data_IF_910921581659
#
_entry.id   IF_910921581659
#
_cell.length_a   1.000
_cell.length_b   1.000
_cell.length_c   1.000
_cell.angle_alpha   90.00
_cell.angle_beta   90.00
_cell.angle_gamma   90.00
#
_symmetry.space_group_name_H-M   'P 1'
#
loop_
_entity.id
_entity.type
_entity.pdbx_description
1 polymer ?
#
# COMPACT_ATOMS: atom_id res chain seq x y z
N UNK A 1 -3.16 31.63 8.58
CA UNK A 1 -2.76 31.14 6.77
C UNK A 1 -3.85 29.94 7.28
N UNK A 2 -4.85 29.51 6.37
CA UNK A 2 -6.39 29.28 6.66
C UNK A 2 -5.71 27.78 6.58
N UNK A 3 -6.14 26.51 6.70
CA UNK A 3 -5.93 25.20 7.21
C UNK A 3 -5.70 24.31 5.81
N UNK A 4 -5.96 25.03 4.48
CA UNK A 4 -5.82 24.92 3.07
C UNK A 4 -4.97 25.47 2.63
N UNK A 5 -3.86 26.68 2.86
CA UNK A 5 -3.11 27.45 2.44
C UNK A 5 -1.69 26.22 3.09
N UNK A 6 -1.94 25.94 3.97
CA UNK A 6 -1.13 25.11 4.90
C UNK A 6 -0.87 23.40 3.86
N UNK A 7 -2.13 23.02 3.55
CA UNK A 7 -2.32 21.89 2.74
C UNK A 7 -1.66 21.72 1.66
N UNK A 8 -1.96 22.98 0.85
CA UNK A 8 -1.08 23.11 -0.56
C UNK A 8 0.16 23.43 -0.45
N UNK A 9 1.09 24.15 0.76
CA UNK A 9 2.22 23.93 0.97
C UNK A 9 3.03 23.03 1.11
N UNK A 10 2.27 22.02 1.99
CA UNK A 10 3.18 20.56 2.17
C UNK A 10 2.67 19.13 1.10
N UNK A 11 2.09 19.90 0.02
CA UNK A 11 1.51 19.05 -0.68
C UNK A 11 2.66 19.57 -1.91
N UNK A 12 2.81 20.58 -2.43
CA UNK A 12 3.74 20.72 -3.13
C UNK A 12 5.43 21.07 -2.81
N UNK A 13 5.46 20.42 -1.53
CA UNK A 13 6.58 20.69 -0.70
C UNK A 13 7.05 19.19 -1.01
N UNK A 14 6.14 17.88 -0.87
CA UNK A 14 6.31 16.68 -1.09
C UNK A 14 6.08 16.40 -2.69
N UNK A 15 5.92 16.74 -3.77
CA UNK A 15 5.98 16.94 -4.68
C UNK A 15 7.48 17.20 -5.02
N UNK A 16 7.93 18.11 -4.52
CA UNK A 16 9.14 18.55 -5.20
C UNK A 16 10.37 17.41 -4.38
N UNK A 17 9.89 17.21 -3.18
CA UNK A 17 11.04 15.92 -2.40
C UNK A 17 10.93 14.75 -3.82
N UNK A 18 9.46 14.35 -4.30
CA UNK A 18 9.92 13.38 -4.97
C UNK A 18 10.64 13.75 -6.36
N UNK A 19 10.33 14.62 -6.73
CA UNK A 19 10.76 15.19 -8.22
C UNK A 19 12.70 14.94 -8.52
N UNK A 20 13.32 15.52 -6.37
CA UNK A 20 14.34 15.55 -6.40
C UNK A 20 15.02 14.04 -6.51
N UNK A 21 14.08 13.42 -6.51
CA UNK A 21 14.39 11.75 -6.65
C UNK A 21 14.71 10.76 -5.18
N UNK A 22 14.07 11.98 -4.38
CA UNK A 22 13.53 11.15 -2.53
C UNK A 22 12.67 9.90 -2.77
N UNK A 23 13.01 8.64 -2.35
CA UNK A 23 11.81 7.50 -2.37
C UNK A 23 10.48 8.37 -1.40
N UNK A 24 9.94 8.02 -2.27
CA UNK A 24 8.15 8.22 -1.52
C UNK A 24 8.00 8.30 0.03
N UNK A 25 8.51 6.94 0.30
CA UNK A 25 8.21 6.98 1.77
C UNK A 25 8.89 8.08 2.52
N UNK A 26 10.21 8.31 2.45
CA UNK A 26 10.71 9.48 3.03
C UNK A 26 10.04 11.01 2.79
N UNK A 27 9.25 11.10 1.26
CA UNK A 27 8.92 11.99 1.05
C UNK A 27 7.80 12.91 1.82
N UNK A 28 7.12 11.67 1.60
CA UNK A 28 5.44 11.53 2.27
C UNK A 28 6.13 11.53 3.80
N UNK A 29 6.94 10.94 4.48
CA UNK A 29 6.87 10.36 6.01
C UNK A 29 7.33 11.97 6.87
N UNK A 30 8.28 13.05 6.06
CA UNK A 30 8.87 14.14 5.93
C UNK A 30 8.11 15.42 5.98
N UNK A 31 6.92 15.28 4.67
CA UNK A 31 6.12 16.62 4.06
C UNK A 31 4.75 16.38 5.39
N UNK A 32 4.70 14.76 5.85
CA UNK A 32 3.52 14.29 6.51
C UNK A 32 3.78 15.26 8.24
N UNK A 33 4.53 14.85 8.54
CA UNK A 33 5.78 15.05 9.74
C UNK A 33 5.44 16.96 10.25
N UNK A 34 5.75 17.54 9.27
CA UNK A 34 6.00 18.89 9.01
C UNK A 34 4.65 19.79 9.13
N UNK A 35 3.94 19.47 7.95
CA UNK A 35 2.57 19.45 8.04
C UNK A 35 1.87 19.41 9.26
N UNK A 36 1.79 18.19 9.85
CA UNK A 36 1.32 18.28 11.48
C UNK A 36 1.69 19.38 12.21
N UNK A 37 3.03 19.40 12.36
CA UNK A 37 3.65 20.31 12.79
C UNK A 37 3.29 21.68 12.61
N UNK A 38 3.28 21.91 11.84
CA UNK A 38 2.61 23.36 11.24
C UNK A 38 1.18 23.54 11.17
N UNK A 39 0.16 22.73 11.39
CA UNK A 39 -1.55 22.68 11.82
C UNK A 39 -1.17 22.83 12.78
N UNK A 40 -0.80 22.05 13.91
CA UNK A 40 -0.70 21.96 15.44
C UNK A 40 -0.21 22.83 15.87
N UNK A 41 1.22 23.81 15.65
CA UNK A 41 1.81 25.01 16.13
C UNK A 41 1.05 26.01 15.54
N UNK A 42 0.24 26.10 14.36
CA UNK A 42 -0.47 27.36 14.01
C UNK A 42 -2.06 27.47 15.43
N UNK A 43 -2.51 26.97 15.72
CA UNK A 43 -3.86 26.61 16.74
C UNK A 43 -3.28 26.47 18.47
N UNK A 44 -2.72 25.96 18.30
CA UNK A 44 -2.58 25.50 20.06
C UNK A 44 -1.16 25.91 20.92
N UNK A 45 0.16 26.34 20.27
CA UNK A 45 1.40 26.94 20.81
C UNK A 45 2.37 26.17 20.58
N UNK A 46 3.50 26.15 20.21
CA UNK A 46 4.36 25.40 19.35
C UNK A 46 4.95 24.21 20.74
N UNK A 47 5.04 24.85 21.97
CA UNK A 47 5.21 23.37 23.02
C UNK A 47 4.22 21.98 23.00
N UNK A 48 2.84 22.29 22.66
CA UNK A 48 2.15 21.41 22.44
C UNK A 48 2.19 20.62 21.18
N UNK A 49 1.95 21.68 20.01
CA UNK A 49 2.29 21.14 18.38
C UNK A 49 3.16 20.47 18.42
N UNK A 50 4.36 20.90 18.66
CA UNK A 50 5.63 19.50 19.18
C UNK A 50 4.97 18.82 19.87
N UNK A 51 4.74 18.21 20.60
CA UNK A 51 4.37 17.01 21.68
C UNK A 51 3.49 16.50 20.94
N UNK A 52 1.98 16.46 20.50
CA UNK A 52 1.06 16.26 19.60
C UNK A 52 1.54 15.47 18.61
N UNK A 53 2.43 16.11 17.41
CA UNK A 53 3.16 15.93 16.23
C UNK A 53 3.89 14.81 16.71
N UNK A 54 4.71 14.97 17.53
CA UNK A 54 5.25 13.58 17.69
C UNK A 54 4.76 12.56 18.53
N UNK A 55 3.46 12.29 18.95
CA UNK A 55 2.70 11.36 19.51
C UNK A 55 2.03 10.93 18.51
N UNK A 56 1.24 11.93 17.59
CA UNK A 56 0.82 11.06 16.22
C UNK A 56 2.20 10.27 15.07
N UNK A 57 3.10 10.83 15.25
CA UNK A 57 3.86 10.52 14.37
C UNK A 57 4.52 9.10 15.07
N UNK A 58 4.21 8.70 16.48
CA UNK A 58 4.31 7.84 16.91
C UNK A 58 3.30 6.43 16.89
N UNK A 59 1.82 7.06 16.98
CA UNK A 59 0.82 6.13 16.65
C UNK A 59 0.96 5.81 15.39
N UNK A 60 0.54 6.83 14.47
CA UNK A 60 0.00 6.66 13.06
C UNK A 60 1.00 5.10 12.71
N UNK A 61 2.18 5.05 11.98
CA UNK A 61 2.69 3.93 11.39
C UNK A 61 2.49 3.02 12.95
N UNK A 62 2.59 2.59 14.15
CA UNK A 62 2.30 1.92 14.85
C UNK A 62 0.89 1.07 14.86
N UNK A 63 -0.55 2.38 14.54
CA UNK A 63 -1.22 1.95 14.15
C UNK A 63 -1.64 1.39 12.93
N UNK A 64 -0.67 1.33 11.92
CA UNK A 64 -0.66 0.78 10.42
C UNK A 64 0.08 -0.33 9.88
N UNK A 65 1.08 -0.59 10.87
CA UNK A 65 1.98 -1.68 10.92
C UNK A 65 1.42 -2.93 11.84
N UNK A 66 0.32 -2.14 12.92
CA UNK A 66 -0.18 -3.32 13.93
C UNK A 66 -1.66 -3.97 13.32
N UNK A 67 -2.52 -2.93 12.68
CA UNK A 67 -3.77 -3.51 12.02
C UNK A 67 -3.82 -4.92 11.32
N UNK A 68 -3.05 -5.13 10.15
CA UNK A 68 -3.89 -6.43 9.34
C UNK A 68 -2.80 -6.88 8.52
N UNK A 69 -1.50 -6.05 8.01
CA UNK A 69 -1.06 -6.34 6.84
C UNK A 69 0.37 -7.04 7.06
N UNK A 70 1.09 -6.93 8.04
CA UNK A 70 1.54 -8.17 8.61
C UNK A 70 1.56 -9.76 8.98
N UNK A 71 0.00 -9.63 9.68
CA UNK A 71 0.07 -10.73 9.60
C UNK A 71 -1.43 -11.77 8.61
N UNK A 72 -1.18 -10.75 7.39
CA UNK A 72 -1.95 -11.06 5.99
C UNK A 72 -0.83 -12.04 5.19
N UNK A 73 0.32 -11.72 5.34
CA UNK A 73 1.70 -12.01 4.66
C UNK A 73 1.73 -13.81 4.95
N UNK A 74 2.04 -14.10 6.24
CA UNK A 74 2.23 -15.41 6.65
C UNK A 74 0.74 -16.20 5.92
N UNK A 75 0.05 -15.75 5.91
CA UNK A 75 -1.64 -16.18 5.32
C UNK A 75 -1.63 -16.31 4.31
N UNK A 76 -1.60 -15.41 3.53
CA UNK A 76 -1.57 -15.69 2.11
C UNK A 76 -0.47 -16.40 1.36
N UNK A 77 0.77 -16.78 2.12
CA UNK A 77 1.92 -17.70 1.64
C UNK A 77 1.32 -19.01 2.06
N UNK A 78 0.34 -18.87 3.14
CA UNK A 78 -0.30 -20.68 3.52
C UNK A 78 -1.22 -20.74 2.35
N UNK A 79 -1.85 -20.42 2.30
CA UNK A 79 -3.39 -20.60 1.30
C UNK A 79 -2.85 -20.70 -0.27
N UNK A 80 -1.32 -20.14 -0.46
CA UNK A 80 -0.58 -20.53 -1.63
C UNK A 80 0.71 -21.11 -1.82
N UNK A 81 0.89 -21.78 -0.63
CA UNK A 81 1.26 -23.58 -0.77
C UNK A 81 0.03 -24.38 -0.71
N UNK A 82 -0.71 -24.30 0.35
CA UNK A 82 -1.82 -25.58 0.49
C UNK A 82 -2.80 -25.61 -1.17
N UNK A 83 -3.09 -24.57 -1.44
CA UNK A 83 -2.99 -24.63 -3.35
C UNK A 83 -2.53 -25.30 -4.17
N UNK A 84 -1.36 -25.12 -3.71
CA UNK A 84 -0.43 -25.99 -4.60
C UNK A 84 -0.06 -27.59 -4.39
N UNK A 85 -0.26 -27.80 -3.24
CA UNK A 85 -0.38 -29.38 -2.41
C UNK A 85 -1.30 -29.53 -3.17
N UNK A 86 -2.44 -29.08 -3.11
CA UNK A 86 -4.06 -29.81 -3.89
C UNK A 86 -4.15 -29.65 -5.32
N UNK A 87 -3.17 -28.88 -5.87
CA UNK A 87 -3.33 -29.14 -7.23
C UNK A 87 -4.36 -28.15 -7.78
N UNK A 88 -4.69 -27.16 -7.26
CA UNK A 88 -5.49 -26.46 -7.97
C UNK A 88 -4.53 -25.52 -8.87
N UNK A 89 -3.63 -24.78 -8.57
CA UNK A 89 -2.75 -24.56 -9.22
C UNK A 89 -2.86 -24.82 -11.06
N UNK A 90 -2.92 -26.42 -10.98
CA UNK A 90 -2.36 -27.11 -12.31
C UNK A 90 -4.23 -27.16 -12.92
N UNK A 91 -4.88 -27.14 -12.04
CA UNK A 91 -6.09 -27.64 -12.38
C UNK A 91 -6.86 -26.19 -13.37
N UNK A 92 -6.51 -25.27 -12.20
CA UNK A 92 -6.48 -23.48 -12.70
C UNK A 92 -6.19 -22.79 -14.15
N UNK A 93 -4.92 -23.91 -14.32
CA UNK A 93 -3.86 -23.49 -15.35
C UNK A 93 -4.60 -23.99 -16.69
N UNK A 94 -5.37 -25.13 -16.83
CA UNK A 94 -5.48 -25.80 -17.45
C UNK A 94 -6.97 -25.27 -17.67
N UNK A 95 -7.98 -25.02 -16.74
CA UNK A 95 -9.23 -24.17 -16.82
C UNK A 95 -8.88 -23.09 -17.97
N UNK A 96 -7.95 -22.24 -17.52
CA UNK A 96 -7.87 -20.79 -17.96
C UNK A 96 -7.15 -21.36 -19.56
N UNK A 97 -6.59 -22.31 -19.60
CA UNK A 97 -6.02 -22.69 -21.37
C UNK A 97 -7.22 -23.77 -22.32
N UNK A 98 -8.22 -24.13 -21.16
CA UNK A 98 -9.12 -23.89 -22.32
C UNK A 98 -10.56 -23.21 -22.95
N UNK A 99 -10.25 -22.14 -21.93
CA UNK A 99 -11.03 -20.64 -22.04
C UNK A 99 -10.05 -19.53 -22.97
N UNK A 100 -8.73 -19.65 -22.98
CA UNK A 100 -8.52 -18.70 -23.33
C UNK A 100 -7.12 -18.75 -24.20
N UNK A 101 -7.00 -19.97 -23.95
CA UNK A 101 -5.67 -20.47 -25.32
C UNK A 101 -5.75 -21.00 -26.43
N UNK A 102 -6.96 -20.16 -27.13
CA UNK A 102 -7.33 -20.13 -28.68
C UNK A 102 -6.71 -18.90 -28.94
N UNK A 103 -6.20 -18.14 -28.28
CA UNK A 103 -5.94 -16.38 -28.37
C UNK A 103 -4.30 -16.98 -28.76
N UNK A 104 -4.21 -15.72 -30.00
CA UNK A 104 -2.58 -15.88 -30.87
C UNK A 104 -1.77 -15.59 -28.92
N UNK A 105 -0.87 -16.19 -28.68
CA UNK A 105 0.17 -16.62 -28.51
C UNK A 105 -0.58 -16.86 -26.51
N UNK A 106 -1.64 -18.05 -27.32
CA UNK A 106 -2.34 -18.71 -26.01
C UNK A 106 -1.74 -19.25 -24.68
N UNK A 107 -0.61 -19.74 -24.79
CA UNK A 107 0.08 -20.04 -23.57
C UNK A 107 0.23 -18.95 -22.63
N UNK A 108 1.06 -17.67 -22.93
CA UNK A 108 1.47 -16.52 -22.51
C UNK A 108 -0.08 -15.94 -22.01
N UNK A 109 -1.12 -16.04 -22.67
CA UNK A 109 -2.73 -15.33 -22.00
C UNK A 109 -2.94 -15.84 -21.02
N UNK A 110 -2.72 -17.69 -21.04
CA UNK A 110 -3.55 -18.61 -20.14
C UNK A 110 -2.84 -18.39 -18.82
N UNK A 111 -0.99 -18.41 -18.69
CA UNK A 111 -0.98 -17.54 -17.68
C UNK A 111 -1.13 -16.87 -16.59
N UNK A 112 -1.40 -15.75 -17.91
CA UNK A 112 -1.41 -14.25 -17.09
C UNK A 112 -2.81 -14.29 -16.46
N UNK A 113 -3.65 -14.84 -17.19
CA UNK A 113 -5.19 -15.15 -17.00
C UNK A 113 -5.50 -16.29 -15.70
N UNK A 114 -4.55 -16.84 -15.19
CA UNK A 114 -4.34 -17.93 -14.04
C UNK A 114 -3.76 -17.20 -13.24
N UNK A 115 -2.67 -16.80 -13.03
CA UNK A 115 -2.44 -15.47 -11.83
C UNK A 115 -3.33 -14.31 -11.64
N UNK A 116 -3.97 -14.05 -12.72
CA UNK A 116 -4.58 -12.84 -12.13
C UNK A 116 -5.72 -13.98 -11.89
N UNK A 117 -6.47 -14.70 -11.81
CA UNK A 117 -7.69 -15.37 -11.48
C UNK A 117 -7.05 -16.07 -9.71
N UNK A 118 -6.10 -16.87 -9.53
CA UNK A 118 -4.94 -16.95 -8.18
C UNK A 118 -5.08 -15.59 -7.47
N UNK A 119 -4.80 -15.02 -7.73
CA UNK A 119 -4.73 -13.23 -7.35
C UNK A 119 -5.89 -12.64 -6.91
N UNK A 120 -7.07 -12.77 -7.21
CA UNK A 120 -8.07 -12.82 -7.19
C UNK A 120 -8.87 -13.61 -6.37
N UNK A 121 -8.90 -14.74 -5.84
CA UNK A 121 -9.05 -15.56 -4.86
C UNK A 121 -8.13 -15.26 -3.71
N UNK A 122 -6.80 -15.08 -4.01
CA UNK A 122 -5.86 -14.76 -2.71
C UNK A 122 -7.08 -13.89 -1.89
N UNK A 123 -7.27 -12.45 -2.90
CA UNK A 123 -7.79 -11.05 -1.97
C UNK A 123 -6.72 -9.88 -1.46
N UNK A 124 -5.75 -9.87 -2.23
CA UNK A 124 -4.60 -9.13 -1.87
C UNK A 124 -5.19 -7.66 -1.89
N UNK A 125 -6.12 -7.52 -2.48
CA UNK A 125 -7.32 -6.18 -2.18
C UNK A 125 -7.62 -5.60 -0.81
N UNK A 126 -7.51 -6.26 0.33
CA UNK A 126 -8.04 -6.36 1.31
C UNK A 126 -6.69 -5.59 2.37
N UNK A 127 -5.95 -6.09 1.93
CA UNK A 127 -4.50 -5.28 2.75
C UNK A 127 -3.92 -4.04 2.39
N UNK A 128 -4.12 -3.63 1.41
CA UNK A 128 -3.55 -2.51 0.43
C UNK A 128 -4.68 -1.26 0.74
#
# INVERSE_FOLDING_TARGET
MDSIDIGLWVTGAMLVFVLLGVRVAFAAATAGFLGLVWIFSAKLGFDRGFLVAVKMAGTIPHSKVSSLALSLIPAFILIGFLAYHAGLTKALFEAAKRWVGWLPGGMGVATVFSTAGFAAVSGASVAT
#
